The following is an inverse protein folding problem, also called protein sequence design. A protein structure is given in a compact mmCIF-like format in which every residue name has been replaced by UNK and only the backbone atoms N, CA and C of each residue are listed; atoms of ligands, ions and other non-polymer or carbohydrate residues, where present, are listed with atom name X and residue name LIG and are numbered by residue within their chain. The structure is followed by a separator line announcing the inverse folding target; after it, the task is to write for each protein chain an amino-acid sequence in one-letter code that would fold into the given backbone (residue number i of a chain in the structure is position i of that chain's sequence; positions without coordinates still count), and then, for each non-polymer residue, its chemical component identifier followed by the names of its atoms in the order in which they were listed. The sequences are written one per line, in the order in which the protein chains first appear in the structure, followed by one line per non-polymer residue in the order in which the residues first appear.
data_IF_067346032786
#
_entry.id   IF_067346032786
#
_cell.length_a   1.000
_cell.length_b   1.000
_cell.length_c   1.000
_cell.angle_alpha   90.00
_cell.angle_beta   90.00
_cell.angle_gamma   90.00
#
_symmetry.space_group_name_H-M   'P 1'
#
loop_
_entity.id
_entity.type
_entity.pdbx_description
1 polymer ?
#
# COMPACT_ATOMS: atom_id res chain seq x y z
N UNK A 1 11.54 -5.30 -1.13
CA UNK A 1 10.79 -4.22 -0.59
C UNK A 1 9.05 -4.22 -0.30
N UNK A 2 8.39 -4.98 -1.27
CA UNK A 2 7.26 -5.28 -0.94
C UNK A 2 6.85 -5.63 0.54
N UNK A 3 7.21 -7.33 0.76
CA UNK A 3 7.47 -7.48 1.93
C UNK A 3 7.56 -6.65 3.49
N UNK A 4 8.42 -6.33 2.97
CA UNK A 4 9.14 -4.90 4.60
C UNK A 4 8.21 -4.12 4.54
N UNK A 5 7.37 -3.24 3.51
CA UNK A 5 6.53 -2.39 3.23
C UNK A 5 5.39 -3.05 4.18
N UNK A 6 4.56 -4.32 3.72
CA UNK A 6 3.78 -5.20 3.81
C UNK A 6 3.86 -5.08 5.76
N UNK A 7 4.62 -5.70 6.20
CA UNK A 7 4.85 -5.81 7.28
C UNK A 7 5.12 -4.46 8.81
N UNK A 8 5.53 -3.41 7.97
CA UNK A 8 5.05 -2.35 8.89
C UNK A 8 4.07 -2.12 8.82
N UNK A 9 3.50 -2.10 7.73
CA UNK A 9 1.71 -1.77 7.66
C UNK A 9 1.01 -2.73 8.93
N UNK A 10 1.62 -4.05 8.79
CA UNK A 10 0.96 -4.83 9.37
C UNK A 10 1.29 -4.87 11.20
N UNK A 11 2.34 -4.59 11.36
CA UNK A 11 2.79 -4.36 12.34
C UNK A 11 1.96 -2.78 13.10
N UNK A 12 1.82 -2.10 12.17
CA UNK A 12 1.25 -0.48 12.51
C UNK A 12 -0.21 -0.85 12.93
N UNK A 13 -0.65 -2.06 13.05
CA UNK A 13 -1.57 -2.23 12.87
C UNK A 13 -3.17 -1.77 11.91
N UNK A 14 -2.58 -1.95 10.72
CA UNK A 14 -3.59 -2.13 9.44
C UNK A 14 -3.94 -3.46 9.30
N UNK A 15 -5.32 -3.07 8.25
CA UNK A 15 -6.65 -4.58 8.33
C UNK A 15 -6.02 -4.79 7.03
N UNK A 16 -6.28 -5.61 6.97
CA UNK A 16 -6.37 -7.03 5.27
C UNK A 16 -4.97 -5.90 4.56
N UNK A 17 -3.75 -6.37 4.59
CA UNK A 17 -2.46 -6.32 4.39
C UNK A 17 -2.62 -6.74 3.11
N UNK A 18 -2.57 -7.12 2.05
CA UNK A 18 -1.89 -7.91 0.91
C UNK A 18 -0.76 -7.47 0.37
N UNK A 19 -0.16 -8.44 -0.90
CA UNK A 19 0.71 -7.84 -1.59
C UNK A 19 0.00 -8.60 -3.14
N UNK A 20 0.28 -7.79 -4.17
CA UNK A 20 -0.55 -8.59 -5.34
C UNK A 20 0.52 -8.32 -6.05
N UNK A 21 1.06 -9.60 -6.83
CA UNK A 21 2.31 -9.16 -7.83
C UNK A 21 1.94 -9.29 -9.13
N UNK A 22 1.57 -7.61 -9.47
CA UNK A 22 1.35 -7.49 -10.76
C UNK A 22 2.34 -7.55 -11.99
N UNK A 23 3.86 -7.88 -11.58
CA UNK A 23 4.53 -7.83 -12.37
C UNK A 23 3.72 -8.90 -13.73
N UNK A 24 4.11 -8.67 -15.38
CA UNK A 24 3.52 -8.95 -16.56
C UNK A 24 2.01 -8.77 -16.93
N UNK A 25 1.48 -8.57 -15.70
CA UNK A 25 -0.06 -7.85 -15.99
C UNK A 25 0.06 -6.17 -16.28
N UNK A 26 0.93 -5.60 -15.81
CA UNK A 26 0.85 -4.39 -16.09
C UNK A 26 2.90 -3.62 -16.10
N UNK A 27 3.01 -2.86 -16.62
CA UNK A 27 4.05 -1.90 -17.03
C UNK A 27 4.26 -1.01 -15.35
N UNK A 28 3.38 -0.64 -14.61
CA UNK A 28 3.21 0.39 -13.59
C UNK A 28 4.32 -0.35 -12.86
N UNK A 29 4.11 -1.06 -12.57
CA UNK A 29 4.69 -1.41 -11.29
C UNK A 29 5.11 -3.05 -10.92
N UNK A 30 5.88 -3.76 -10.80
CA UNK A 30 5.99 -5.25 -9.95
C UNK A 30 4.90 -5.48 -9.24
N UNK A 31 4.65 -5.09 -7.62
CA UNK A 31 3.91 -5.52 -6.73
C UNK A 31 3.50 -4.14 -6.36
N UNK A 32 1.96 -4.48 -6.13
CA UNK A 32 1.09 -3.63 -4.87
C UNK A 32 1.37 -3.98 -3.78
N UNK A 33 1.15 -3.53 -2.91
CA UNK A 33 1.20 -3.88 -1.12
C UNK A 33 -0.07 -2.49 -0.81
N UNK A 34 -1.17 -3.36 -0.32
CA UNK A 34 -2.70 -3.23 0.02
C UNK A 34 -3.04 -2.90 1.09
N UNK A 35 -3.37 -2.12 2.01
CA UNK A 35 -3.69 -2.41 3.34
C UNK A 35 -5.30 -1.28 3.87
N UNK A 36 -5.72 -1.26 5.03
CA UNK A 36 -6.90 -0.98 5.43
C UNK A 36 -6.74 0.02 6.73
N UNK A 37 -7.56 1.33 6.86
CA UNK A 37 -6.96 2.03 8.52
C UNK A 37 -8.74 2.30 8.41
N UNK A 38 -8.94 2.57 9.45
CA UNK A 38 -10.40 2.78 10.20
C UNK A 38 -10.63 4.21 9.44
N UNK A 39 -9.47 5.17 10.00
CA UNK A 39 -9.75 6.46 9.89
C UNK A 39 -8.33 7.36 9.09
N UNK A 40 -8.49 8.96 8.67
CA UNK A 40 -7.37 9.30 7.87
C UNK A 40 -5.91 9.36 8.62
N UNK A 41 -6.17 9.52 10.15
CA UNK A 41 -4.57 9.94 11.13
C UNK A 41 -4.38 8.85 11.13
N UNK A 42 -5.09 7.71 11.00
CA UNK A 42 -4.21 6.15 11.45
C UNK A 42 -3.19 5.99 9.97
N UNK A 43 -4.31 6.38 9.14
CA UNK A 43 -3.54 6.47 7.26
C UNK A 43 -2.29 7.02 7.27
N UNK A 44 -2.46 8.55 7.87
CA UNK A 44 -1.04 9.03 7.67
C UNK A 44 0.17 8.51 8.23
N UNK A 45 -0.43 8.35 9.75
CA UNK A 45 0.83 7.19 10.87
C UNK A 45 1.50 6.39 10.12
N UNK A 46 0.47 5.47 9.32
CA UNK A 46 1.25 4.43 8.50
C UNK A 46 2.17 4.72 7.32
N UNK A 47 1.63 6.06 6.62
CA UNK A 47 2.46 6.07 5.41
C UNK A 47 4.09 6.59 6.11
N UNK A 48 3.77 7.56 7.15
CA UNK A 48 4.70 7.89 7.94
C UNK A 48 5.86 6.79 8.34
N UNK A 49 5.29 5.84 8.80
CA UNK A 49 5.99 4.77 8.97
C UNK A 49 6.78 4.19 8.02
N UNK A 50 5.69 4.10 6.93
CA UNK A 50 6.48 3.27 5.78
C UNK A 50 7.68 4.05 5.01
N UNK A 51 7.59 5.13 4.91
CA UNK A 51 8.65 6.39 4.60
C UNK A 51 9.76 5.77 5.34
N UNK A 52 9.39 6.33 6.87
CA UNK A 52 10.67 5.85 7.66
C UNK A 52 11.48 4.61 7.58
N UNK A 53 10.95 3.84 7.46
CA UNK A 53 10.91 2.30 7.54
C UNK A 53 11.83 1.89 6.66
N UNK A 54 11.51 2.50 5.63
CA UNK A 54 12.26 2.00 3.83
C UNK A 54 13.21 3.15 3.31
N UNK A 55 13.26 4.08 4.38
CA UNK A 55 14.20 5.52 3.95
C UNK A 55 15.52 4.62 3.65
N UNK A 56 15.86 4.01 4.24
CA UNK A 56 17.52 3.26 3.82
C UNK A 56 17.49 2.20 3.05
N UNK A 57 16.43 2.33 2.03
CA UNK A 57 16.76 1.16 1.36
C UNK A 57 15.88 2.16 -0.12
N UNK A 58 15.11 2.98 -0.30
CA UNK A 58 14.44 3.67 -1.49
C UNK A 58 13.74 5.02 -0.94
N UNK A 59 13.88 6.15 -1.39
CA UNK A 59 12.66 7.39 -1.39
C UNK A 59 11.82 7.25 -2.35
N UNK A 60 10.87 7.30 -2.07
CA UNK A 60 9.81 7.07 -3.02
C UNK A 60 10.03 8.01 -4.08
N UNK A 61 9.25 8.17 -5.37
CA UNK A 61 9.29 9.07 -6.57
C UNK A 61 8.43 9.80 -6.19
N UNK A 62 6.96 9.50 -5.63
CA UNK A 62 6.03 10.62 -5.18
C UNK A 62 5.24 10.19 -4.21
N UNK A 63 4.33 10.85 -3.47
CA UNK A 63 3.23 10.40 -2.54
C UNK A 63 2.38 11.44 -2.73
N UNK A 64 0.98 10.88 -2.92
CA UNK A 64 0.04 11.04 -3.28
C UNK A 64 -1.14 10.77 -2.02
N UNK A 65 -1.42 12.02 -1.58
CA UNK A 65 -3.50 11.36 -1.41
C UNK A 65 -3.23 11.46 0.75
N UNK A 66 -1.70 12.26 0.96
CA UNK A 66 -1.55 12.31 2.36
C UNK A 66 -2.39 13.16 3.32
N UNK A 67 -2.84 14.33 2.57
CA UNK A 67 -3.22 15.24 3.18
C UNK A 67 -4.79 14.90 3.46
N UNK A 68 -5.45 14.01 3.04
CA UNK A 68 -6.82 13.82 2.86
C UNK A 68 -6.65 12.32 3.68
N UNK A 69 -5.90 11.39 3.65
CA UNK A 69 -5.66 10.30 3.77
C UNK A 69 -6.57 9.54 4.05
N UNK A 70 -7.16 9.74 2.48
CA UNK A 70 -8.54 8.25 2.44
C UNK A 70 -7.84 7.31 1.67
N UNK A 71 -6.72 7.99 0.87
CA UNK A 71 -6.07 6.79 0.04
C UNK A 71 -4.82 7.30 -0.58
N UNK A 72 -4.12 6.82 0.37
CA UNK A 72 -2.07 7.54 -0.06
C UNK A 72 -1.50 6.66 -0.50
N UNK A 73 -1.24 7.05 -1.84
CA UNK A 73 -0.25 6.54 -2.56
C UNK A 73 1.30 6.79 -2.42
N UNK A 74 2.43 5.54 -2.23
CA UNK A 74 3.61 6.20 -2.03
C UNK A 74 4.00 5.00 -3.06
N UNK A 75 4.62 5.29 -4.32
CA UNK A 75 5.19 5.29 -5.36
C UNK A 75 6.59 5.04 -5.44
N UNK A 76 7.08 3.85 -5.29
CA UNK A 76 8.76 3.26 -5.06
C UNK A 76 9.14 2.69 -6.46
N UNK A 77 8.51 3.08 -7.75
CA UNK A 77 8.69 2.55 -9.17
C UNK A 77 8.46 1.45 -9.63
N UNK A 78 9.01 0.22 -9.05
CA UNK A 78 8.97 -1.19 -9.22
C UNK A 78 7.66 -1.73 -7.88
N UNK A 79 7.27 -0.95 -6.71
CA UNK A 79 6.50 -1.07 -6.10
C UNK A 79 5.68 -0.15 -5.36
N UNK A 80 4.17 -0.26 -5.41
CA UNK A 80 3.32 0.95 -5.07
C UNK A 80 2.36 0.43 -3.94
N UNK A 81 2.47 0.80 -2.82
CA UNK A 81 1.91 1.39 -1.59
C UNK A 81 0.65 1.39 -0.99
N UNK A 82 -0.38 1.34 -1.47
CA UNK A 82 -1.73 1.79 -1.29
C UNK A 82 -2.35 1.45 0.31
N UNK A 83 -2.46 2.85 0.64
CA UNK A 83 -3.17 2.86 2.44
C UNK A 83 -4.49 3.33 2.74
N UNK A 84 -5.68 2.61 2.17
CA UNK A 84 -6.73 3.19 2.05
C UNK A 84 -7.71 3.16 3.61
N UNK A 85 -8.69 4.14 3.58
CA UNK A 85 -9.11 3.86 4.38
C UNK A 85 -10.47 2.86 4.34
N UNK A 86 -10.57 2.06 4.89
CA UNK A 86 -11.65 1.03 4.54
C UNK A 86 -12.87 0.54 3.64
N UNK A 87 -13.84 2.39 3.68
CA UNK A 87 -14.87 2.33 2.82
C UNK A 87 -14.45 3.10 1.15
N UNK A 88 -12.86 3.46 1.65
CA UNK A 88 -12.72 3.70 0.24
C UNK A 88 -11.91 2.70 -0.50
N UNK A 89 -11.38 1.85 0.15
CA UNK A 89 -10.84 0.74 -0.60
C UNK A 89 -11.85 -0.38 -1.21
N UNK A 90 -13.38 -0.50 -0.11
CA UNK A 90 -14.45 -1.23 -0.92
C UNK A 90 -15.07 -0.17 -2.06
N UNK A 91 -14.87 1.20 -1.92
CA UNK A 91 -15.37 1.96 -3.02
C UNK A 91 -14.62 1.87 -4.53
N UNK A 92 -13.29 2.05 -4.18
CA UNK A 92 -12.75 2.39 -5.51
C UNK A 92 -11.95 0.78 -5.98
N UNK A 93 -12.09 -0.55 -5.25
CA UNK A 93 -11.96 -1.78 -5.43
C UNK A 93 -10.78 -2.34 -6.42
N UNK A 94 -9.55 -1.72 -5.91
CA UNK A 94 -8.07 -1.56 -7.19
C UNK A 94 -8.00 -3.07 -7.33
N UNK A 95 -8.07 -3.71 -6.38
CA UNK A 95 -8.08 -5.06 -6.26
C UNK A 95 -8.66 -6.09 -7.18
N UNK A 96 -10.04 -5.67 -7.52
CA UNK A 96 -10.41 -6.04 -8.44
C UNK A 96 -9.73 -6.24 -10.11
N UNK A 97 -9.41 -4.50 -9.91
CA UNK A 97 -8.77 -4.95 -11.28
C UNK A 97 -7.76 -5.89 -11.82
N UNK A 98 -7.21 -6.12 -11.29
CA UNK A 98 -5.69 -6.66 -10.84
C UNK A 98 -6.21 -8.19 -9.94
N UNK A 99 -7.54 -9.10 -10.22
CA UNK A 99 -7.91 -10.49 -10.10
C UNK A 99 -7.54 -11.16 -10.39
N UNK A 100 -6.06 -11.36 -11.40
CA UNK A 100 -5.53 -12.49 -11.87
C UNK A 100 -4.43 -12.23 -11.51
N UNK A 101 -4.27 -11.51 -10.39
CA UNK A 101 -2.14 -11.33 -9.88
C UNK A 101 -2.22 -11.96 -8.48
N UNK A 102 -0.76 -12.54 -8.38
CA UNK A 102 -0.99 -13.65 -7.32
C UNK A 102 -0.80 -12.85 -5.79
N UNK A 103 -1.65 -13.32 -5.21
CA UNK A 103 -2.04 -12.27 -4.07
C UNK A 103 -1.50 -13.24 -2.62
N UNK A 104 -1.04 -12.39 -1.67
CA UNK A 104 -0.48 -12.77 -0.39
C UNK A 104 -1.14 -12.02 0.79
N UNK A 105 -1.69 -12.63 1.51
CA UNK A 105 -2.22 -12.12 2.56
C UNK A 105 -1.32 -12.16 4.04
N UNK A 106 -1.14 -11.15 4.76
CA UNK A 106 -0.14 -10.82 5.55
C UNK A 106 -1.05 -10.92 6.88
N UNK A 107 -0.58 -11.48 7.74
CA UNK A 107 -1.57 -11.79 9.00
C UNK A 107 -2.19 -13.02 9.44
#
# INVERSE_FOLDING_TARGET
MAKAAAEILYEGKASNVVILKVQGLTLIADYFVIASVSNQRHGRALADRVLEGLSGVRQPDHVEGYEGGLWILMDYGDLIVHVFREQERAFYGLERLWGDAPREEIG
#
